data_IF_640323245913
#
_entry.id   IF_640323245913
#
_cell.length_a   1.000
_cell.length_b   1.000
_cell.length_c   1.000
_cell.angle_alpha   90.00
_cell.angle_beta   90.00
_cell.angle_gamma   90.00
#
_symmetry.space_group_name_H-M   'P 1'
#
loop_
_entity.id
_entity.type
_entity.pdbx_description
1 polymer ?
#
# COMPACT_ATOMS: atom_id res chain seq x y z
N UNK A 1 21.95 -32.34 0.45
CA UNK A 1 21.38 -33.39 0.37
C UNK A 1 19.70 -32.98 -0.60
N UNK A 2 20.09 -33.14 -2.19
CA UNK A 2 18.51 -32.49 -2.47
C UNK A 2 17.39 -33.52 -2.97
N UNK A 3 16.02 -33.42 -2.43
CA UNK A 3 15.45 -34.35 -3.28
C UNK A 3 14.13 -33.58 -3.67
N UNK A 4 14.14 -33.10 -4.55
CA UNK A 4 12.23 -32.94 -5.29
C UNK A 4 12.05 -34.20 -5.81
N UNK A 5 10.93 -34.21 -5.48
CA UNK A 5 10.16 -35.41 -6.26
C UNK A 5 8.93 -34.81 -6.83
N UNK A 6 8.04 -35.33 -7.83
CA UNK A 6 6.96 -34.65 -8.70
C UNK A 6 5.28 -34.67 -8.17
N UNK A 7 4.95 -33.20 -9.62
CA UNK A 7 3.13 -33.11 -9.11
C UNK A 7 2.77 -34.10 -10.71
N UNK A 8 1.94 -34.91 -10.11
CA UNK A 8 1.00 -35.45 -10.78
C UNK A 8 -0.16 -36.30 -9.94
N UNK A 9 -1.91 -36.22 -10.41
CA UNK A 9 -2.34 -35.86 -11.24
C UNK A 9 -3.84 -35.72 -11.30
N UNK A 10 -4.83 -35.06 -12.15
CA UNK A 10 -6.23 -35.40 -12.77
C UNK A 10 -7.37 -35.01 -11.98
N UNK A 11 -8.32 -34.87 -12.57
CA UNK A 11 -9.72 -34.80 -12.10
C UNK A 11 -9.93 -33.47 -11.53
N UNK A 12 -11.13 -32.94 -11.67
CA UNK A 12 -11.83 -32.25 -12.88
C UNK A 12 -13.55 -32.44 -13.43
N UNK A 13 -14.25 -31.30 -12.81
CA UNK A 13 -15.53 -31.39 -13.32
C UNK A 13 -15.76 -30.25 -14.19
N UNK A 14 -16.81 -30.20 -15.30
CA UNK A 14 -16.75 -28.72 -15.53
C UNK A 14 -18.22 -28.66 -15.41
N UNK A 15 -18.51 -27.62 -14.94
CA UNK A 15 -19.85 -27.20 -14.40
C UNK A 15 -20.37 -25.64 -15.19
N UNK A 16 -20.72 -25.77 -16.13
CA UNK A 16 -21.69 -24.40 -16.52
C UNK A 16 -23.14 -24.12 -15.88
N UNK A 17 -23.28 -22.82 -15.18
CA UNK A 17 -24.19 -22.60 -14.76
C UNK A 17 -24.15 -21.06 -15.55
N UNK A 18 -25.19 -20.58 -16.01
CA UNK A 18 -25.27 -19.27 -17.02
C UNK A 18 -26.88 -18.76 -16.63
N UNK A 19 -26.20 -17.91 -15.41
CA UNK A 19 -26.99 -16.66 -14.73
C UNK A 19 -26.10 -15.97 -13.80
N UNK A 20 -26.44 -14.26 -14.16
CA UNK A 20 -26.86 -13.23 -15.47
C UNK A 20 -26.12 -12.12 -15.40
N UNK A 21 -26.24 -11.43 -16.21
CA UNK A 21 -25.78 -10.22 -15.80
C UNK A 21 -26.93 -8.73 -15.39
N UNK A 22 -26.60 -8.12 -14.75
CA UNK A 22 -27.10 -7.53 -14.01
C UNK A 22 -25.69 -6.25 -13.66
N UNK A 23 -26.06 -5.25 -14.51
CA UNK A 23 -25.14 -3.74 -14.30
C UNK A 23 -25.22 -3.07 -13.27
N UNK A 24 -24.37 -2.87 -12.40
CA UNK A 24 -24.19 -2.39 -11.53
C UNK A 24 -22.88 -1.46 -11.10
N UNK A 25 -23.16 -0.21 -10.94
CA UNK A 25 -22.01 0.83 -11.90
C UNK A 25 -21.11 1.12 -10.72
N UNK A 26 -19.43 1.13 -10.65
CA UNK A 26 -18.27 0.68 -10.57
C UNK A 26 -18.41 1.82 -9.47
N UNK A 27 -18.15 1.21 -8.27
CA UNK A 27 -17.22 1.92 -7.30
C UNK A 27 -15.46 1.96 -7.33
N UNK A 28 -14.75 2.66 -7.31
CA UNK A 28 -13.51 2.76 -6.88
C UNK A 28 -12.84 1.36 -6.75
N UNK A 29 -11.57 1.27 -7.38
CA UNK A 29 -10.79 -0.61 -7.38
C UNK A 29 -10.13 -0.19 -5.50
N UNK A 30 -11.09 -1.37 -5.02
CA UNK A 30 -10.72 -1.65 -3.46
C UNK A 30 -9.73 -3.24 -4.00
N UNK A 31 -8.21 -3.09 -3.54
CA UNK A 31 -7.41 -3.97 -3.08
C UNK A 31 -8.14 -5.07 -2.39
N UNK A 32 -8.32 -6.28 -2.45
CA UNK A 32 -8.76 -7.41 -2.13
C UNK A 32 -7.94 -8.39 -1.76
N UNK A 33 -7.02 -9.09 -1.04
CA UNK A 33 -6.51 -10.18 0.02
C UNK A 33 -7.36 -11.04 -0.68
N UNK A 34 -7.10 -12.88 -0.89
CA UNK A 34 -6.76 -14.04 -0.20
C UNK A 34 -6.13 -14.52 -0.63
N UNK A 35 -5.93 -15.80 0.18
CA UNK A 35 -4.41 -16.90 0.15
C UNK A 35 -4.03 -17.88 -1.40
N UNK A 36 -2.75 -18.00 -1.07
CA UNK A 36 -2.38 -19.60 -1.82
C UNK A 36 -2.67 -18.85 -3.94
N UNK A 37 -1.14 -18.71 -3.59
CA UNK A 37 -0.23 -19.63 -4.26
C UNK A 37 -0.42 -20.17 -5.86
N UNK A 38 0.27 -20.41 -6.68
CA UNK A 38 1.51 -20.34 -7.40
C UNK A 38 1.62 -21.90 -7.95
N UNK A 39 2.73 -22.37 -9.33
CA UNK A 39 3.78 -22.02 -10.23
C UNK A 39 3.53 -22.21 -11.43
N UNK A 40 4.67 -21.78 -12.75
CA UNK A 40 5.23 -21.02 -13.24
C UNK A 40 5.83 -21.01 -14.29
N UNK A 41 6.38 -20.58 -15.16
CA UNK A 41 7.73 -20.94 -15.84
C UNK A 41 7.59 -21.07 -16.92
N UNK A 42 8.18 -19.74 -17.71
CA UNK A 42 9.51 -19.45 -19.10
C UNK A 42 9.52 -19.95 -20.60
N UNK A 43 10.00 -19.66 -21.26
CA UNK A 43 10.53 -19.51 -22.60
C UNK A 43 10.16 -19.29 -24.05
N UNK A 44 10.96 -18.94 -25.11
CA UNK A 44 12.25 -18.61 -25.40
C UNK A 44 13.02 -18.19 -26.53
N UNK A 45 13.33 -16.76 -26.84
CA UNK A 45 14.04 -16.17 -27.51
C UNK A 45 12.97 -16.11 -29.18
N UNK A 46 13.50 -16.02 -30.21
CA UNK A 46 14.72 -14.91 -30.30
C UNK A 46 14.46 -13.64 -31.36
N UNK A 47 15.45 -12.83 -32.05
CA UNK A 47 15.44 -11.00 -32.08
C UNK A 47 14.94 -11.27 -33.45
N UNK A 48 15.18 -10.01 -34.10
CA UNK A 48 16.08 -9.30 -35.35
C UNK A 48 16.24 -7.85 -35.35
N UNK A 49 16.62 -7.33 -35.85
CA UNK A 49 17.67 -5.92 -35.78
C UNK A 49 17.25 -5.07 -37.45
N UNK A 50 17.14 -3.80 -36.26
CA UNK A 50 17.09 -2.49 -37.57
C UNK A 50 17.57 -1.18 -36.70
N UNK A 51 18.61 -0.96 -37.19
CA UNK A 51 19.32 0.39 -36.77
C UNK A 51 18.64 1.75 -37.90
N UNK A 52 17.98 2.86 -37.18
CA UNK A 52 17.86 3.88 -38.03
C UNK A 52 18.17 5.04 -36.72
N UNK A 53 19.45 5.51 -37.08
CA UNK A 53 19.97 7.18 -35.79
C UNK A 53 18.88 7.92 -36.74
N UNK A 54 18.69 8.48 -35.79
CA UNK A 54 17.68 9.74 -35.85
C UNK A 54 18.07 10.87 -34.36
N UNK A 55 18.79 11.27 -34.12
CA UNK A 55 19.25 12.29 -32.96
C UNK A 55 17.92 13.15 -33.20
N UNK A 56 17.61 13.03 -32.24
CA UNK A 56 16.22 13.90 -31.39
C UNK A 56 16.51 13.72 -29.76
N UNK A 57 16.98 14.47 -29.27
CA UNK A 57 16.89 14.83 -27.60
C UNK A 57 15.31 15.13 -27.68
N UNK A 58 14.47 14.17 -27.31
CA UNK A 58 13.27 14.32 -27.40
C UNK A 58 13.51 15.35 -25.62
N UNK A 59 12.69 16.55 -25.40
CA UNK A 59 13.33 16.66 -24.02
C UNK A 59 11.88 16.25 -23.69
N UNK A 60 12.58 15.33 -22.76
CA UNK A 60 11.51 15.06 -21.56
C UNK A 60 10.79 15.90 -20.35
N UNK A 61 10.09 15.95 -20.38
CA UNK A 61 9.57 16.96 -19.18
C UNK A 61 10.61 16.00 -17.88
N UNK A 62 11.27 16.88 -17.05
CA UNK A 62 11.43 15.95 -15.73
C UNK A 62 10.53 15.75 -14.93
N UNK A 63 9.60 16.54 -14.86
CA UNK A 63 8.42 15.99 -13.99
C UNK A 63 7.25 15.63 -14.35
N UNK A 64 7.95 14.76 -15.59
CA UNK A 64 7.00 13.41 -16.24
C UNK A 64 7.78 12.41 -15.61
N UNK A 65 9.18 11.88 -14.89
CA UNK A 65 9.93 11.01 -15.08
C UNK A 65 10.52 10.81 -13.41
N UNK A 66 10.38 12.08 -12.96
CA UNK A 66 10.73 12.53 -11.26
C UNK A 66 9.32 12.58 -10.44
N UNK A 67 9.27 12.24 -8.88
CA UNK A 67 8.35 12.78 -8.23
C UNK A 67 9.38 13.67 -7.08
N UNK A 68 8.54 14.72 -6.80
CA UNK A 68 9.47 15.55 -5.36
C UNK A 68 8.22 15.29 -4.23
N UNK A 69 8.92 14.53 -3.18
CA UNK A 69 8.40 14.20 -2.01
C UNK A 69 8.96 14.85 -0.95
N UNK A 70 8.62 15.99 0.00
CA UNK A 70 8.47 16.35 1.06
C UNK A 70 8.43 15.60 2.40
N UNK A 71 9.49 15.63 3.01
CA UNK A 71 9.62 14.71 4.87
C UNK A 71 9.23 16.20 5.73
N UNK A 72 8.76 16.37 6.78
CA UNK A 72 8.96 17.26 7.81
C UNK A 72 10.24 17.42 8.81
N UNK A 73 10.40 18.32 9.03
CA UNK A 73 12.07 18.27 9.83
C UNK A 73 11.94 17.46 11.05
N UNK A 74 10.79 17.28 11.76
CA UNK A 74 10.32 15.99 12.96
C UNK A 74 10.94 15.12 12.61
N UNK A 75 10.88 14.17 11.73
CA UNK A 75 11.72 13.26 11.00
C UNK A 75 12.99 13.39 10.83
N UNK A 76 14.23 14.17 11.19
CA UNK A 76 15.19 14.48 10.73
C UNK A 76 15.82 14.64 12.35
N UNK A 77 15.32 14.90 13.21
CA UNK A 77 16.14 14.95 14.70
C UNK A 77 17.35 14.73 14.92
N UNK A 78 18.48 15.24 14.73
CA UNK A 78 19.55 14.29 15.34
C UNK A 78 20.24 13.62 13.81
N UNK A 79 19.80 13.41 12.73
CA UNK A 79 19.79 12.85 11.14
C UNK A 79 20.93 14.11 10.73
N UNK A 80 22.34 13.55 10.07
CA UNK A 80 23.07 14.45 9.56
C UNK A 80 23.03 14.31 8.02
N UNK A 81 22.95 15.74 7.19
CA UNK A 81 23.61 15.94 6.08
C UNK A 81 24.12 14.47 4.92
N UNK A 82 24.95 14.30 5.47
CA UNK A 82 26.05 13.14 4.91
C UNK A 82 24.89 11.42 5.43
N UNK A 83 24.43 11.54 6.19
CA UNK A 83 23.34 10.34 6.50
C UNK A 83 22.38 10.72 5.55
N UNK A 84 21.71 11.51 4.99
CA UNK A 84 20.88 11.54 4.35
C UNK A 84 21.57 11.98 2.60
N UNK A 85 22.64 12.30 2.50
CA UNK A 85 23.30 12.09 1.36
C UNK A 85 23.28 10.46 1.14
N UNK A 86 24.15 9.51 1.67
CA UNK A 86 23.68 8.48 1.74
C UNK A 86 22.53 7.71 1.46
N UNK A 87 21.45 8.04 1.97
CA UNK A 87 19.88 7.18 1.52
C UNK A 87 19.63 7.87 0.25
N UNK A 88 19.68 8.78 -0.14
CA UNK A 88 19.79 9.76 -1.64
C UNK A 88 20.62 8.45 -2.66
N UNK A 89 21.74 7.83 -2.41
CA UNK A 89 22.53 6.73 -2.82
C UNK A 89 21.66 5.66 -3.12
N UNK A 90 21.57 5.01 -1.76
CA UNK A 90 21.25 3.87 -1.45
C UNK A 90 19.78 3.41 -2.16
N UNK A 91 18.82 4.42 -1.72
CA UNK A 91 17.32 4.42 -1.99
C UNK A 91 17.22 4.79 -4.06
N UNK A 92 18.07 4.94 -4.40
CA UNK A 92 18.44 5.46 -5.92
C UNK A 92 17.35 6.65 -5.99
N UNK A 93 17.22 7.43 -5.12
CA UNK A 93 16.84 9.37 -5.60
C UNK A 93 17.83 9.50 -6.64
N UNK A 94 17.32 10.69 -6.81
CA UNK A 94 17.93 11.57 -7.92
C UNK A 94 19.02 13.07 -7.30
N UNK A 95 18.48 13.67 -6.24
CA UNK A 95 18.55 14.87 -5.48
C UNK A 95 18.13 14.82 -4.63
N UNK A 96 18.28 15.76 -3.32
CA UNK A 96 17.68 16.24 -2.28
C UNK A 96 17.67 17.66 -1.91
N UNK A 97 16.92 18.46 -1.41
CA UNK A 97 17.08 19.76 -1.25
C UNK A 97 17.03 20.34 0.62
N UNK A 98 17.44 20.55 1.65
CA UNK A 98 17.34 21.15 2.61
C UNK A 98 16.12 22.27 2.86
N UNK A 99 15.38 22.09 3.34
CA UNK A 99 14.72 23.83 3.37
C UNK A 99 14.72 24.33 4.39
N UNK A 100 14.65 26.05 4.17
CA UNK A 100 14.64 26.94 5.78
C UNK A 100 14.10 26.60 6.92
N UNK A 101 13.03 25.23 6.75
CA UNK A 101 11.98 25.15 7.94
C UNK A 101 12.72 23.82 8.56
N UNK A 102 13.35 24.02 7.60
CA UNK A 102 13.92 22.18 8.32
C UNK A 102 13.77 21.04 7.29
N UNK A 103 12.67 20.97 6.93
CA UNK A 103 11.72 19.74 6.28
C UNK A 103 12.97 19.42 5.15
N UNK A 104 12.78 18.40 4.44
CA UNK A 104 13.85 17.46 2.94
C UNK A 104 12.77 16.91 2.14
N UNK A 105 13.39 17.49 1.19
CA UNK A 105 12.62 17.33 -0.07
C UNK A 105 13.55 16.29 -1.33
N UNK A 106 12.82 15.25 -1.65
CA UNK A 106 13.69 14.63 -2.11
C UNK A 106 12.89 14.45 -3.50
N UNK A 107 14.12 14.55 -4.79
CA UNK A 107 13.73 14.39 -5.99
C UNK A 107 14.21 12.81 -6.11
N UNK A 108 12.71 11.99 -6.63
CA UNK A 108 13.27 10.30 -7.11
C UNK A 108 12.88 10.49 -8.33
N UNK A 109 13.40 8.90 -9.03
CA UNK A 109 12.24 8.78 -10.63
C UNK A 109 10.79 8.10 -9.86
N UNK A 110 10.41 8.15 -10.73
CA UNK A 110 8.79 7.85 -10.91
C UNK A 110 8.71 6.63 -10.38
N UNK A 111 9.38 5.60 -11.09
CA UNK A 111 9.40 4.02 -10.85
C UNK A 111 10.28 3.39 -9.48
N UNK A 112 10.69 4.62 -8.89
CA UNK A 112 11.49 4.44 -7.50
C UNK A 112 10.06 4.49 -6.61
N UNK A 113 9.72 5.51 -6.81
CA UNK A 113 8.29 6.24 -6.02
C UNK A 113 7.19 5.08 -6.25
N UNK A 114 6.83 4.38 -7.17
CA UNK A 114 6.11 3.46 -7.26
C UNK A 114 6.18 2.25 -6.67
N UNK A 115 7.46 1.81 -6.35
CA UNK A 115 7.52 0.63 -5.94
C UNK A 115 7.92 1.14 -4.25
N UNK A 116 8.48 2.21 -4.23
CA UNK A 116 8.72 2.83 -2.31
C UNK A 116 6.73 2.36 -1.71
N UNK A 117 5.79 3.46 -2.86
CA UNK A 117 4.26 3.48 -2.15
C UNK A 117 3.90 1.91 -2.41
N UNK A 118 4.76 0.86 -3.35
CA UNK A 118 4.16 -0.75 -2.86
C UNK A 118 4.44 -1.41 -2.05
N UNK A 119 5.41 -0.93 -1.79
CA UNK A 119 6.01 -1.68 -0.21
C UNK A 119 5.81 -1.27 1.09
N UNK A 120 5.89 0.59 1.07
CA UNK A 120 4.50 0.34 2.34
C UNK A 120 2.83 -0.01 2.13
N UNK A 121 2.83 -0.28 1.16
CA UNK A 121 1.34 -1.04 1.40
C UNK A 121 1.32 -3.16 2.00
N UNK A 122 2.66 -3.09 1.59
CA UNK A 122 3.16 -4.47 1.80
C UNK A 122 3.68 -4.58 3.48
N UNK A 123 3.88 -3.69 3.64
CA UNK A 123 4.19 -3.11 5.37
C UNK A 123 2.77 -2.92 5.95
N UNK A 124 2.18 -2.75 5.31
CA UNK A 124 0.64 -2.44 5.93
C UNK A 124 0.12 -3.61 6.10
N UNK A 125 0.34 -4.13 4.91
CA UNK A 125 -0.75 -5.70 4.90
C UNK A 125 0.32 -6.30 6.03
N UNK A 126 1.15 -6.69 6.64
CA UNK A 126 1.86 -6.90 7.65
C UNK A 126 1.54 -6.39 8.36
N UNK A 127 1.18 -5.52 8.96
CA UNK A 127 0.92 -5.09 10.37
C UNK A 127 -0.56 -5.42 10.94
N UNK A 128 -0.93 -5.49 9.27
CA UNK A 128 -2.78 -5.73 9.52
C UNK A 128 -2.85 -7.56 9.37
N UNK A 129 -2.38 -7.95 9.15
CA UNK A 129 -1.91 -9.47 9.96
C UNK A 129 -1.60 -9.56 11.25
N UNK A 130 -0.14 -8.90 11.31
CA UNK A 130 -0.24 -9.37 12.81
C UNK A 130 -0.90 -8.78 13.80
N UNK A 131 -1.77 -7.95 13.84
CA UNK A 131 -2.89 -7.26 14.04
C UNK A 131 -4.33 -8.25 14.18
N UNK A 132 -4.62 -9.22 13.27
CA UNK A 132 -5.44 -9.92 12.91
C UNK A 132 -5.03 -11.46 14.04
N UNK A 133 -3.41 -11.45 14.06
CA UNK A 133 -3.25 -12.44 14.64
C UNK A 133 -2.96 -12.08 16.03
N UNK A 134 -3.14 -11.41 16.87
CA UNK A 134 -3.03 -10.78 17.78
C UNK A 134 -4.75 -10.62 18.69
N UNK A 135 -5.29 -10.11 17.68
CA UNK A 135 -6.99 -10.52 17.89
C UNK A 135 -7.93 -11.75 17.19
N UNK A 136 -7.54 -12.64 16.92
CA UNK A 136 -7.99 -13.54 16.30
C UNK A 136 -9.57 -14.32 16.32
N UNK A 137 -9.82 -13.90 17.78
CA UNK A 137 -11.94 -14.29 18.19
C UNK A 137 -12.45 -13.28 17.85
N UNK A 138 -12.33 -11.53 17.79
CA UNK A 138 -12.33 -10.15 17.87
C UNK A 138 -12.22 -9.83 16.35
N UNK A 139 -11.09 -10.14 15.67
CA UNK A 139 -11.20 -9.01 14.07
C UNK A 139 -11.69 -10.36 13.47
N UNK A 140 -12.06 -10.25 12.12
CA UNK A 140 -12.62 -11.10 11.82
C UNK A 140 -12.21 -10.36 9.63
N UNK A 141 -12.01 -9.59 9.59
CA UNK A 141 -11.52 -9.04 8.66
C UNK A 141 -11.07 -7.70 8.57
N UNK A 142 -10.06 -6.65 7.78
CA UNK A 142 -9.68 -5.52 8.11
C UNK A 142 -9.96 -5.33 6.13
N UNK A 143 -10.31 -4.63 5.53
CA UNK A 143 -10.23 -3.97 4.28
C UNK A 143 -9.87 -2.46 4.21
N UNK A 144 -9.05 -1.70 2.99
CA UNK A 144 -8.87 -0.11 2.93
C UNK A 144 -9.21 -0.12 1.43
N UNK A 145 -9.08 1.25 1.17
CA UNK A 145 -9.12 1.66 -0.17
C UNK A 145 -7.80 1.87 -1.13
N UNK A 146 -8.15 2.28 -1.99
CA UNK A 146 -6.56 2.45 -3.01
C UNK A 146 -5.40 3.50 -2.28
N UNK A 147 -5.97 4.44 -1.79
CA UNK A 147 -5.29 5.52 -1.24
C UNK A 147 -4.71 6.22 -0.30
N UNK A 148 -5.21 4.50 0.90
CA UNK A 148 -5.09 4.22 2.35
C UNK A 148 -5.79 5.65 2.79
N UNK A 149 -6.95 5.98 2.31
CA UNK A 149 -7.91 7.17 3.43
C UNK A 149 -9.29 5.96 4.39
N UNK A 150 -9.66 4.78 3.92
CA UNK A 150 -10.66 4.61 4.73
C UNK A 150 -10.84 2.73 4.97
N UNK A 151 -10.66 2.75 6.42
CA UNK A 151 -10.13 1.81 6.71
C UNK A 151 -11.58 0.60 7.02
N UNK A 152 -12.71 -0.46 6.65
CA UNK A 152 -13.25 -1.53 7.26
C UNK A 152 -12.85 -2.37 7.97
N UNK A 153 -13.25 -2.39 9.33
CA UNK A 153 -13.22 -3.45 10.36
C UNK A 153 -13.86 -4.28 10.84
N UNK A 154 -14.19 -5.36 10.29
CA UNK A 154 -15.41 -6.33 10.41
C UNK A 154 -14.86 -7.18 11.74
N UNK A 155 -15.70 -6.77 13.21
CA UNK A 155 -15.48 -7.23 14.38
C UNK A 155 -16.53 -8.23 15.08
N UNK A 156 -16.11 -9.08 16.45
CA UNK A 156 -17.19 -9.32 16.82
C UNK A 156 -16.93 -8.03 17.94
N UNK A 157 -18.78 -7.31 18.01
CA UNK A 157 -18.62 -5.95 18.63
C UNK A 157 -18.55 -6.06 19.60
N UNK A 158 -18.96 -7.02 20.82
CA UNK A 158 -19.17 -7.39 22.09
C UNK A 158 -17.07 -7.69 22.83
N UNK A 159 -16.66 -8.11 22.17
CA UNK A 159 -15.52 -8.90 22.42
C UNK A 159 -14.35 -7.42 21.82
N UNK A 160 -14.59 -6.51 20.99
CA UNK A 160 -14.13 -5.05 21.13
C UNK A 160 -14.39 -4.08 22.06
N UNK A 161 -16.09 -3.95 21.98
CA UNK A 161 -16.20 -2.81 23.11
C UNK A 161 -15.88 -3.49 24.57
N UNK A 162 -15.40 -4.56 24.63
CA UNK A 162 -14.53 -5.21 26.22
C UNK A 162 -13.05 -5.08 26.16
N UNK A 163 -12.69 -4.51 25.06
CA UNK A 163 -11.39 -4.66 25.21
C UNK A 163 -10.65 -3.17 25.08
N UNK A 164 -10.16 -2.59 25.83
CA UNK A 164 -9.36 -1.49 25.96
C UNK A 164 -7.70 -1.08 25.31
N UNK A 165 -7.53 -2.09 24.63
CA UNK A 165 -6.12 -1.87 23.77
C UNK A 165 -6.39 -2.38 22.31
N UNK A 166 -7.73 -2.93 22.19
CA UNK A 166 -8.38 -2.62 20.83
C UNK A 166 -8.67 -1.54 20.17
N UNK A 167 -9.21 -0.56 21.44
CA UNK A 167 -9.74 0.82 20.95
C UNK A 167 -8.48 1.87 20.49
N UNK A 168 -7.28 1.18 20.81
CA UNK A 168 -6.18 1.96 19.73
C UNK A 168 -6.26 1.59 18.16
N UNK A 169 -6.65 0.78 17.70
CA UNK A 169 -6.22 0.13 16.79
C UNK A 169 -6.65 1.19 15.40
N UNK A 170 -7.83 2.11 15.64
CA UNK A 170 -8.27 3.09 14.67
C UNK A 170 -7.26 3.98 14.34
N UNK A 171 -6.98 3.98 15.65
CA UNK A 171 -5.14 5.78 15.39
C UNK A 171 -4.06 4.62 14.93
N UNK A 172 -3.64 3.76 15.37
CA UNK A 172 -2.63 3.01 14.81
C UNK A 172 -2.66 2.88 13.30
N UNK A 173 -3.96 2.67 12.43
CA UNK A 173 -4.36 2.30 11.27
C UNK A 173 -3.85 3.87 10.30
N UNK A 174 -4.33 4.88 11.47
CA UNK A 174 -4.19 5.82 10.52
C UNK A 174 -3.25 6.65 10.68
N UNK A 175 -2.26 6.38 11.31
CA UNK A 175 -1.30 7.22 11.90
C UNK A 175 -0.43 6.08 10.11
N UNK A 176 -0.45 5.51 10.05
CA UNK A 176 -0.05 4.61 9.27
C UNK A 176 -0.34 5.22 7.55
N UNK A 177 -1.71 5.26 7.62
CA UNK A 177 -2.89 6.12 6.54
C UNK A 177 -1.88 7.30 5.96
N UNK A 178 -1.93 8.17 7.20
CA UNK A 178 -1.14 9.62 7.16
C UNK A 178 0.21 9.58 7.00
N UNK A 179 0.63 8.54 6.87
CA UNK A 179 2.17 8.26 6.78
C UNK A 179 2.83 7.57 5.17
N UNK A 180 1.87 6.72 5.09
CA UNK A 180 1.21 6.43 3.03
C UNK A 180 1.15 7.91 2.40
N UNK A 181 0.13 8.55 2.85
CA UNK A 181 -0.30 9.70 2.20
C UNK A 181 0.75 10.47 2.40
N UNK A 182 1.84 10.85 3.30
CA UNK A 182 3.01 11.98 2.79
C UNK A 182 3.71 11.34 2.05
N UNK A 183 4.23 10.11 1.87
CA UNK A 183 5.18 9.51 0.43
C UNK A 183 4.07 9.63 -0.78
N UNK A 184 2.85 9.39 -0.70
CA UNK A 184 2.16 10.08 -2.24
C UNK A 184 2.00 11.01 -2.41
N UNK A 185 2.43 12.02 -1.53
CA UNK A 185 2.67 13.72 -2.30
C UNK A 185 0.97 14.37 -1.58
N UNK A 186 0.25 13.87 -0.89
CA UNK A 186 -0.76 14.61 -0.25
C UNK A 186 -0.55 15.63 0.52
N UNK A 187 -0.99 16.70 0.22
CA UNK A 187 -0.68 17.70 0.47
C UNK A 187 -1.22 18.08 2.41
N UNK A 188 -0.12 18.50 3.41
CA UNK A 188 0.12 18.32 4.44
C UNK A 188 -1.43 18.27 5.32
N UNK A 189 -1.88 19.78 5.15
CA UNK A 189 -3.49 19.58 5.38
C UNK A 189 -4.45 18.92 4.49
N UNK A 190 -4.68 18.21 4.03
CA UNK A 190 -5.55 17.64 3.35
C UNK A 190 -5.50 16.07 3.69
N UNK A 191 -4.53 15.84 3.99
CA UNK A 191 -4.15 14.30 4.54
C UNK A 191 -5.13 13.95 5.92
N UNK A 192 -5.47 12.73 6.24
CA UNK A 192 -6.39 12.28 7.11
C UNK A 192 -7.15 10.68 6.56
N UNK A 193 -8.23 10.16 7.41
CA UNK A 193 -8.48 9.23 7.17
C UNK A 193 -9.41 8.90 8.06
N UNK A 194 -10.16 7.53 7.74
CA UNK A 194 -11.58 7.31 8.45
C UNK A 194 -11.46 5.40 8.82
N UNK A 195 -11.57 5.57 9.65
CA UNK A 195 -11.53 3.93 10.76
C UNK A 195 -12.83 3.40 10.68
N UNK A 196 -14.04 2.57 10.07
CA UNK A 196 -15.22 2.27 10.54
C UNK A 196 -14.88 0.81 11.08
N UNK A 197 -15.87 0.55 12.23
CA UNK A 197 -15.93 -0.47 12.82
C UNK A 197 -17.52 -1.25 12.57
N UNK A 198 -17.50 -2.63 11.99
CA UNK A 198 -18.60 -3.07 11.56
C UNK A 198 -18.81 -4.41 12.30
N UNK A 199 -20.10 -4.18 13.05
CA UNK A 199 -20.36 -5.76 13.73
C UNK A 199 -20.56 -6.95 13.07
N UNK A 200 -20.04 -7.69 12.76
CA UNK A 200 -19.56 -8.82 11.93
C UNK A 200 -21.48 -10.31 12.28
N UNK A 201 -22.08 -9.61 13.26
CA UNK A 201 -23.69 -9.96 13.21
C UNK A 201 -24.59 -9.49 12.79
N UNK A 202 -24.60 -8.20 12.31
CA UNK A 202 -25.62 -7.08 11.56
C UNK A 202 -25.04 -6.76 10.87
N UNK A 203 -23.95 -6.57 10.18
CA UNK A 203 -23.14 -5.85 8.84
C UNK A 203 -23.33 -4.47 9.46
N UNK A 204 -23.94 -3.97 10.03
CA UNK A 204 -23.93 -2.31 10.85
C UNK A 204 -22.50 -1.79 11.30
N UNK A 205 -22.12 -0.49 10.86
CA UNK A 205 -20.58 0.24 11.31
C UNK A 205 -22.03 0.73 12.67
N UNK A 206 -20.75 0.58 13.92
CA UNK A 206 -21.11 1.00 15.26
C UNK A 206 -20.22 2.06 15.87
N UNK A 207 -18.96 2.12 15.14
CA UNK A 207 -18.58 3.25 15.75
C UNK A 207 -17.27 3.49 14.59
N UNK A 208 -16.92 5.17 14.46
CA UNK A 208 -16.47 5.81 13.41
C UNK A 208 -15.52 6.58 13.85
N UNK A 209 -13.93 6.37 13.49
CA UNK A 209 -13.03 7.32 13.86
C UNK A 209 -12.35 7.80 12.67
N UNK A 210 -12.57 9.69 12.46
CA UNK A 210 -11.98 10.26 11.61
C UNK A 210 -10.79 11.16 11.77
N UNK A 211 -9.94 11.40 11.16
CA UNK A 211 -8.77 11.89 11.43
C UNK A 211 -8.19 12.98 9.89
N UNK A 212 -8.26 14.46 10.42
CA UNK A 212 -7.96 14.92 11.51
C UNK A 212 -9.38 15.07 12.23
N UNK A 213 -9.16 15.03 13.23
CA UNK A 213 -10.28 15.32 14.47
C UNK A 213 -11.10 16.74 14.51
N UNK A 214 -12.65 16.55 13.60
CA UNK A 214 -12.78 18.17 14.01
C UNK A 214 -13.48 18.62 14.81
#
# INVERSE_FOLDING_TARGET
>A
MTKTFPLTALVGVFVLIVVGCTTQEDPAPRTKMAVEESQDNQGEAEADTGEAEGDKSIGVDEGLLTVDVTIPAEFYEGISEEEIAQSVEEEGYTDFVMNPDGSVTFTMPKAVWDEALREMKADLDASIQEIANEYPEMLKSVTYDNDVTEFELVVDRAAYESNSEAQWLGFGLNFQAQFYQMFAGVPADERGGSVQFIDEATGEVFDSQEWPVN
#
